data_IF_053816356656
#
_entry.id   IF_053816356656
#
_cell.length_a   1.000
_cell.length_b   1.000
_cell.length_c   1.000
_cell.angle_alpha   90.00
_cell.angle_beta   90.00
_cell.angle_gamma   90.00
#
_symmetry.space_group_name_H-M   'P 1'
#
loop_
_entity.id
_entity.type
_entity.pdbx_description
1 polymer ?
#
# COMPACT_ATOMS: atom_id res chain seq x y z
N UNK A 1 2.63 -1.33 15.38
CA UNK A 1 2.86 -1.49 13.86
C UNK A 1 1.40 -1.08 13.50
N UNK A 2 1.29 0.19 13.05
CA UNK A 2 -0.40 0.34 12.70
C UNK A 2 -0.39 0.28 11.15
N UNK A 3 -1.31 -0.04 10.90
CA UNK A 3 -1.83 -0.66 9.40
C UNK A 3 -2.80 0.24 8.55
N UNK A 4 -2.76 0.38 7.17
CA UNK A 4 -3.69 0.73 6.60
C UNK A 4 -3.98 0.49 5.31
N UNK A 5 -5.17 0.49 4.61
CA UNK A 5 -5.28 -0.07 3.26
C UNK A 5 -5.45 1.68 2.23
N UNK A 6 -5.34 1.72 1.77
CA UNK A 6 -5.50 2.88 0.38
C UNK A 6 -5.93 2.51 -0.62
N UNK A 7 -6.64 3.02 -0.99
CA UNK A 7 -7.67 2.35 -2.30
C UNK A 7 -7.99 3.71 -3.46
N UNK A 8 -7.93 3.04 -4.34
CA UNK A 8 -8.58 3.78 -5.82
C UNK A 8 -9.99 3.99 -5.30
N UNK A 9 -10.48 3.11 -4.77
CA UNK A 9 -12.27 3.17 -4.75
C UNK A 9 -12.81 3.97 -4.21
N UNK A 10 -13.73 4.47 -4.50
CA UNK A 10 -14.61 5.34 -3.67
C UNK A 10 -15.43 4.65 -2.22
N UNK A 11 -16.00 5.51 -1.48
CA UNK A 11 -16.98 5.06 0.02
C UNK A 11 -18.03 3.87 -0.35
N UNK A 12 -18.51 4.39 -1.62
CA UNK A 12 -19.36 3.32 -2.45
C UNK A 12 -19.17 1.71 -2.79
N UNK A 13 -17.87 2.04 -3.38
CA UNK A 13 -17.64 0.29 -3.75
C UNK A 13 -17.14 -0.45 -2.33
N UNK A 14 -16.51 0.18 -1.65
CA UNK A 14 -15.87 -0.05 -0.10
C UNK A 14 -17.22 -0.39 0.61
N UNK A 15 -18.13 0.24 0.75
CA UNK A 15 -19.71 -0.14 1.11
C UNK A 15 -19.74 -1.87 0.70
N UNK A 16 -19.74 -1.89 -0.53
CA UNK A 16 -19.75 -2.98 -0.92
C UNK A 16 -18.91 -4.55 -0.62
N UNK A 17 -17.30 -3.86 -0.54
CA UNK A 17 -16.41 -4.88 -0.11
C UNK A 17 -16.88 -5.19 1.38
N UNK A 18 -17.53 -4.29 2.70
CA UNK A 18 -17.70 -4.38 3.75
C UNK A 18 -18.78 -5.28 4.13
N UNK A 19 -19.98 -5.58 3.12
CA UNK A 19 -20.96 -6.15 2.86
C UNK A 19 -20.58 -7.43 2.91
N UNK A 20 -19.76 -7.90 1.84
CA UNK A 20 -18.96 -9.32 1.03
C UNK A 20 -18.00 -9.73 2.32
N UNK A 21 -17.74 -9.16 2.92
CA UNK A 21 -16.46 -9.62 3.75
C UNK A 21 -15.61 -8.02 4.85
N UNK A 22 -16.79 -8.59 6.26
CA UNK A 22 -16.75 -7.28 7.45
C UNK A 22 -15.71 -7.07 7.73
N UNK A 23 -14.97 -8.51 8.03
CA UNK A 23 -13.90 -8.32 8.92
C UNK A 23 -12.92 -7.37 8.67
N UNK A 24 -13.12 -7.13 6.96
CA UNK A 24 -11.37 -6.08 6.48
C UNK A 24 -12.19 -4.56 7.21
N UNK A 25 -13.15 -4.22 7.79
CA UNK A 25 -13.05 -3.07 8.59
C UNK A 25 -12.58 -3.27 9.97
N UNK A 26 -12.59 -3.86 10.52
CA UNK A 26 -11.66 -4.16 11.79
C UNK A 26 -10.10 -4.85 11.53
N UNK A 27 -9.53 -5.42 10.32
CA UNK A 27 -8.45 -6.15 10.23
C UNK A 27 -7.40 -4.97 10.07
N UNK A 28 -7.75 -3.72 9.62
CA UNK A 28 -6.88 -2.48 9.48
C UNK A 28 -7.14 -1.42 10.36
N UNK A 29 -6.37 -0.48 11.22
CA UNK A 29 -6.03 0.63 11.71
C UNK A 29 -7.26 1.52 10.95
N UNK A 30 -6.89 1.90 9.79
CA UNK A 30 -7.74 2.61 8.58
C UNK A 30 -7.62 1.94 7.34
N UNK A 31 -8.68 2.52 6.85
CA UNK A 31 -8.99 2.41 5.49
C UNK A 31 -9.43 3.68 4.77
N UNK A 32 -8.58 4.13 4.03
CA UNK A 32 -8.32 5.66 3.29
C UNK A 32 -8.90 5.40 1.58
N UNK A 33 -10.19 6.23 1.21
CA UNK A 33 -10.74 5.86 0.23
C UNK A 33 -10.32 7.32 -1.13
N UNK A 34 -10.74 6.66 -2.31
CA UNK A 34 -10.16 7.90 -3.23
C UNK A 34 -10.89 9.48 -2.43
N UNK A 35 -11.70 9.66 -2.05
CA UNK A 35 -12.72 10.78 -1.83
C UNK A 35 -11.20 11.49 -0.79
N UNK A 36 -10.92 11.15 0.48
CA UNK A 36 -9.66 11.44 0.89
C UNK A 36 -8.62 11.88 0.61
N UNK A 37 -8.13 11.88 -0.35
CA UNK A 37 -6.82 12.55 -1.04
C UNK A 37 -7.49 13.12 -2.50
N UNK A 38 -6.47 14.21 -2.55
CA UNK A 38 -6.72 15.39 -3.59
C UNK A 38 -6.02 14.63 -4.98
N UNK A 39 -5.12 13.49 -5.04
CA UNK A 39 -4.77 12.94 -6.95
C UNK A 39 -4.56 11.53 -6.28
N UNK A 40 -4.82 10.45 -7.32
CA UNK A 40 -4.42 9.64 -6.93
C UNK A 40 -3.44 9.16 -7.74
N UNK A 41 -3.17 7.55 -7.32
CA UNK A 41 -1.90 7.32 -7.66
C UNK A 41 -2.08 7.29 -9.25
N UNK A 42 -1.12 7.51 -9.89
CA UNK A 42 0.46 7.73 -9.53
C UNK A 42 1.10 8.96 -8.86
N UNK A 43 -0.27 9.70 -8.27
CA UNK A 43 0.83 10.92 -7.21
C UNK A 43 0.74 10.20 -6.07
N UNK A 44 1.64 10.89 -5.31
CA UNK A 44 1.85 9.94 -3.73
C UNK A 44 1.13 10.25 -2.92
N UNK A 45 -0.28 11.13 -3.30
CA UNK A 45 -0.88 12.04 -2.07
C UNK A 45 -1.48 10.85 -1.25
N UNK A 46 -2.15 9.64 -1.66
CA UNK A 46 -2.75 8.53 -0.82
C UNK A 46 -1.45 8.06 0.30
N UNK A 47 -0.08 7.67 -0.15
CA UNK A 47 0.67 7.61 1.25
C UNK A 47 0.72 8.55 1.65
N UNK A 48 1.23 9.87 1.27
CA UNK A 48 1.45 11.09 2.21
C UNK A 48 0.38 10.88 3.21
N UNK A 49 -1.01 11.28 2.86
CA UNK A 49 -1.99 10.67 3.77
C UNK A 49 -1.88 10.09 5.21
N UNK A 50 -1.52 8.57 4.44
CA UNK A 50 -1.12 7.95 5.09
C UNK A 50 -0.58 7.95 6.80
N UNK A 51 0.93 8.70 6.29
CA UNK A 51 1.76 8.54 6.89
C UNK A 51 1.19 10.34 7.81
N UNK A 52 0.47 11.06 7.21
CA UNK A 52 -0.10 12.13 7.92
C UNK A 52 -0.83 11.63 9.26
N UNK A 53 -1.87 10.84 8.87
CA UNK A 53 -2.96 10.14 9.83
C UNK A 53 -2.36 9.49 11.14
N UNK A 54 -0.93 8.57 10.53
CA UNK A 54 0.00 7.97 11.22
C UNK A 54 0.87 8.31 12.04
N UNK A 55 0.98 9.99 12.09
CA UNK A 55 1.93 10.95 12.52
C UNK A 55 3.36 9.93 12.11
N UNK A 56 3.65 9.07 11.10
CA UNK A 56 5.23 8.60 10.44
C UNK A 56 5.63 9.15 9.57
N UNK A 57 6.77 8.56 8.74
CA UNK A 57 7.70 9.23 8.00
C UNK A 57 8.11 8.39 6.88
N UNK A 58 8.02 8.59 6.22
CA UNK A 58 8.84 7.55 4.63
C UNK A 58 9.83 6.67 5.59
N UNK A 59 10.91 6.79 6.15
CA UNK A 59 12.00 6.17 6.49
C UNK A 59 11.27 4.57 7.64
N UNK A 60 9.97 5.27 7.90
CA UNK A 60 9.45 4.33 9.13
C UNK A 60 8.22 3.43 8.26
N UNK A 61 8.04 3.83 6.97
CA UNK A 61 6.63 3.49 6.25
C UNK A 61 7.08 2.87 5.40
N UNK A 62 6.50 1.03 5.48
CA UNK A 62 6.06 0.56 3.99
C UNK A 62 5.43 0.51 3.28
N UNK A 63 5.32 0.38 2.13
CA UNK A 63 4.05 0.36 1.26
C UNK A 63 4.35 -0.73 0.10
N UNK A 64 2.65 -2.16 0.81
CA UNK A 64 2.57 -2.92 -0.53
C UNK A 64 1.43 -2.58 -1.76
N UNK A 65 2.39 -3.08 -2.92
CA UNK A 65 1.66 -2.25 -4.08
C UNK A 65 1.91 -3.58 -5.21
N UNK A 66 1.15 -4.25 -5.65
CA UNK A 66 0.66 -4.84 -6.98
C UNK A 66 0.68 -3.97 -8.01
N UNK A 67 -0.16 -2.81 -8.20
CA UNK A 67 -0.51 -1.98 -9.60
C UNK A 67 1.26 -1.23 -9.61
N UNK A 68 0.84 -0.67 -11.16
CA UNK A 68 2.18 0.53 -11.80
C UNK A 68 1.82 1.35 -11.01
N UNK A 69 0.94 2.00 -11.07
CA UNK A 69 0.33 3.49 -10.64
C UNK A 69 0.65 2.92 -9.51
N UNK A 70 0.05 2.01 -8.76
CA UNK A 70 0.76 1.83 -6.72
C UNK A 70 1.93 2.26 -6.35
N UNK A 71 2.97 1.51 -7.48
CA UNK A 71 4.47 1.38 -7.13
C UNK A 71 4.68 2.74 -7.38
N UNK A 72 4.65 3.46 -8.61
CA UNK A 72 4.92 4.56 -8.75
C UNK A 72 4.56 5.87 -7.99
N UNK A 73 3.50 5.57 -6.88
CA UNK A 73 2.92 6.31 -6.12
C UNK A 73 3.92 6.05 -4.29
N UNK A 74 3.84 5.06 -4.21
CA UNK A 74 5.02 4.18 -3.01
C UNK A 74 6.02 4.70 -3.43
N UNK A 75 7.08 4.72 -4.55
CA UNK A 75 8.68 5.32 -4.64
C UNK A 75 8.11 6.75 -4.79
N UNK A 76 7.44 7.55 -4.91
CA UNK A 76 7.13 8.92 -4.64
C UNK A 76 6.95 9.68 -3.87
N UNK A 77 6.23 8.52 -2.78
CA UNK A 77 5.98 9.19 -1.44
C UNK A 77 7.23 9.27 -0.42
N UNK A 78 8.51 8.23 -0.71
CA UNK A 78 10.04 7.98 -0.48
C UNK A 78 9.99 6.87 0.47
N UNK A 79 8.40 6.28 0.72
CA UNK A 79 8.72 5.21 1.58
C UNK A 79 9.65 3.75 1.55
N UNK A 80 9.83 2.68 1.65
CA UNK A 80 10.40 1.84 1.16
C UNK A 80 9.00 0.87 0.85
N UNK A 81 8.98 0.32 -0.74
CA UNK A 81 8.27 -0.38 -1.38
C UNK A 81 8.22 -1.49 -1.27
N UNK A 82 7.42 -2.56 -1.12
CA UNK A 82 7.08 -3.64 -1.32
C UNK A 82 6.40 -4.22 -2.71
N UNK A 83 7.10 -4.56 -3.49
CA UNK A 83 6.26 -4.68 -4.66
C UNK A 83 5.60 -6.55 -5.06
N UNK A 84 4.29 -6.49 -4.98
CA UNK A 84 3.67 -7.57 -5.17
C UNK A 84 3.58 -8.20 -6.63
N UNK A 85 4.02 -9.43 -7.26
CA UNK A 85 4.16 -9.70 -8.37
C UNK A 85 2.71 -10.90 -8.55
N UNK A 86 1.56 -10.29 -8.07
CA UNK A 86 0.43 -10.53 -8.10
C UNK A 86 -0.57 -11.02 -9.28
N UNK A 87 -0.49 -9.28 -9.93
CA UNK A 87 -1.21 -8.70 -10.88
C UNK A 87 -0.40 -8.85 -12.06
N UNK A 88 1.04 -8.51 -11.95
CA UNK A 88 2.28 -8.14 -13.10
C UNK A 88 3.12 -9.40 -12.97
N UNK A 89 3.83 -9.47 -13.65
CA UNK A 89 5.11 -10.28 -13.81
C UNK A 89 6.49 -9.34 -12.68
N UNK A 90 7.22 -10.78 -12.06
CA UNK A 90 7.96 -10.19 -11.46
C UNK A 90 8.91 -8.99 -12.31
N UNK A 91 9.37 -9.72 -13.49
CA UNK A 91 10.58 -8.72 -14.36
C UNK A 91 9.51 -7.34 -14.44
N UNK A 92 8.52 -6.88 -14.33
CA UNK A 92 7.53 -5.99 -14.94
C UNK A 92 7.87 -5.14 -13.24
N UNK A 93 7.67 -5.34 -12.26
CA UNK A 93 7.60 -4.96 -11.01
C UNK A 93 9.22 -4.80 -10.29
N UNK A 94 9.73 -5.29 -10.58
CA UNK A 94 11.20 -5.25 -10.22
C UNK A 94 11.59 -3.63 -10.12
N UNK A 95 11.51 -2.84 -11.24
CA UNK A 95 12.38 -1.61 -11.28
C UNK A 95 11.59 -0.55 -10.51
N UNK A 96 10.51 -1.01 -9.94
CA UNK A 96 9.59 -0.20 -9.58
C UNK A 96 9.14 -0.21 -8.01
N UNK A 97 10.07 -0.82 -7.74
CA UNK A 97 10.31 -1.23 -6.04
C UNK A 97 11.62 -1.72 -5.57
N UNK A 98 11.56 -1.56 -3.90
CA UNK A 98 12.82 -2.33 -3.31
C UNK A 98 12.88 -3.43 -3.16
N UNK A 99 12.13 -4.51 -3.17
CA UNK A 99 11.78 -6.12 -2.78
C UNK A 99 10.46 -5.95 -3.92
N UNK A 100 10.71 -7.25 -4.17
CA UNK A 100 9.78 -8.12 -4.97
C UNK A 100 9.30 -9.34 -4.40
N UNK A 101 8.07 -9.52 -3.51
CA UNK A 101 7.67 -10.98 -3.50
C UNK A 101 6.44 -11.12 -4.27
N UNK A 102 6.54 -12.90 -4.84
CA UNK A 102 5.46 -13.27 -5.19
C UNK A 102 3.91 -13.08 -4.73
N UNK A 103 4.28 -13.60 -3.22
CA UNK A 103 3.00 -13.65 -2.50
C UNK A 103 3.47 -13.27 -1.04
N UNK A 104 2.32 -13.93 0.23
CA UNK A 104 2.95 -13.10 1.07
C UNK A 104 3.50 -14.47 2.17
N UNK A 105 3.32 -15.59 1.50
CA UNK A 105 3.87 -16.56 1.96
C UNK A 105 5.31 -16.91 2.22
N UNK A 106 5.73 -17.16 3.87
CA UNK A 106 6.71 -16.66 4.47
C UNK A 106 7.03 -15.30 4.56
N UNK A 107 6.59 -14.38 4.29
CA UNK A 107 7.07 -13.45 4.60
C UNK A 107 6.76 -12.94 5.78
N UNK A 108 7.65 -12.45 6.93
CA UNK A 108 7.22 -12.00 8.13
C UNK A 108 7.59 -10.32 8.35
N UNK A 109 7.17 -9.70 9.75
CA UNK A 109 7.68 -8.72 10.23
C UNK A 109 9.42 -8.64 9.97
N UNK A 110 9.81 -9.43 10.43
CA UNK A 110 11.41 -9.28 10.87
C UNK A 110 12.16 -9.23 9.11
N UNK A 111 11.64 -9.93 8.26
CA UNK A 111 12.06 -9.69 6.96
C UNK A 111 11.65 -8.34 6.27
N UNK A 112 10.45 -7.73 6.59
CA UNK A 112 9.83 -6.39 6.24
C UNK A 112 11.03 -5.64 6.50
N UNK A 113 11.16 -5.55 8.02
CA UNK A 113 12.47 -5.03 8.49
C UNK A 113 13.77 -4.69 7.98
N UNK A 114 14.50 -5.82 7.20
CA UNK A 114 14.85 -6.28 6.16
C UNK A 114 15.41 -5.27 5.05
N UNK A 115 14.14 -4.69 4.94
CA UNK A 115 13.89 -4.28 3.12
C UNK A 115 14.89 -3.25 3.25
N UNK A 116 15.95 -2.91 2.26
CA UNK A 116 16.02 -1.37 2.22
C UNK A 116 15.74 -0.47 1.07
N UNK A 117 16.24 0.34 0.90
CA UNK A 117 16.12 1.55 -0.11
C UNK A 117 16.66 1.47 -1.42
#
# INVERSE_FOLDING_TARGET
VKMAVLTSSNDRKMAAVYRARPEVRTMFDRILTAEMFSRSKPAPDCFLLGMEVFDTTPDTTYVFEDSFNGLKAGMASEATVIGLATTNSREAVAPLCHCVLDDFTGFTYDKMLQVHK
#
